data_IF_239181306447
#
_entry.id   IF_239181306447
#
_cell.length_a   1.000
_cell.length_b   1.000
_cell.length_c   1.000
_cell.angle_alpha   90.00
_cell.angle_beta   90.00
_cell.angle_gamma   90.00
#
_symmetry.space_group_name_H-M   'P 1'
#
loop_
_entity.id
_entity.type
_entity.pdbx_description
1 polymer ?
#
# COMPACT_ATOMS: atom_id res chain seq x y z
N UNK A 1 -0.43 -13.57 -7.90
CA UNK A 1 1.02 -13.31 -7.43
C UNK A 1 0.65 -14.02 -5.47
N UNK A 2 2.50 -14.27 -5.38
CA UNK A 2 2.47 -14.82 -4.06
C UNK A 2 3.52 -13.26 -3.49
N UNK A 3 3.20 -13.07 -2.24
CA UNK A 3 4.46 -12.84 -1.27
C UNK A 3 5.72 -13.27 -1.22
N UNK A 4 6.73 -12.64 -0.75
CA UNK A 4 7.76 -13.44 -0.54
C UNK A 4 7.97 -13.93 0.93
N UNK A 5 6.83 -13.39 1.45
CA UNK A 5 6.90 -13.21 3.23
C UNK A 5 5.47 -13.14 4.01
N UNK A 6 5.16 -13.61 4.90
CA UNK A 6 3.65 -12.89 5.38
C UNK A 6 3.82 -12.07 6.56
N UNK A 7 4.94 -11.10 5.95
CA UNK A 7 5.35 -9.97 7.36
C UNK A 7 5.31 -8.70 6.41
N UNK A 8 5.27 -7.78 6.94
CA UNK A 8 5.19 -6.36 6.22
C UNK A 8 6.39 -5.93 6.24
N UNK A 9 7.23 -5.77 7.22
CA UNK A 9 8.38 -5.32 6.81
C UNK A 9 9.36 -5.98 6.19
N UNK A 10 9.65 -7.61 5.98
CA UNK A 10 10.35 -8.48 5.00
C UNK A 10 9.52 -8.05 3.89
N UNK A 11 8.24 -8.71 3.48
CA UNK A 11 7.78 -8.32 2.32
C UNK A 11 7.45 -7.21 1.59
N UNK A 12 7.46 -5.97 1.98
CA UNK A 12 7.64 -4.83 1.62
C UNK A 12 9.03 -3.73 1.03
N UNK A 13 9.89 -4.50 2.28
CA UNK A 13 11.22 -4.11 1.87
C UNK A 13 11.63 -5.02 0.55
N UNK A 14 11.62 -6.40 0.44
CA UNK A 14 12.12 -7.01 -0.73
C UNK A 14 11.22 -6.76 -2.13
N UNK A 15 10.54 -6.33 -2.04
CA UNK A 15 8.96 -5.50 -3.23
C UNK A 15 9.56 -4.52 -3.65
N UNK A 16 10.37 -3.49 -2.99
CA UNK A 16 10.64 -1.89 -3.20
C UNK A 16 12.19 -1.92 -3.05
N UNK A 17 12.68 -2.91 -2.77
CA UNK A 17 13.79 -2.97 -3.41
C UNK A 17 14.60 -4.17 -4.16
N UNK A 18 16.37 -3.73 -4.66
CA UNK A 18 16.85 -5.05 -5.37
C UNK A 18 17.48 -5.99 -3.94
N UNK A 19 16.75 -6.04 -3.08
CA UNK A 19 17.16 -7.20 -2.09
C UNK A 19 16.02 -8.16 -2.39
N UNK A 20 16.97 -9.37 -2.72
CA UNK A 20 15.49 -10.76 -2.87
C UNK A 20 16.63 -12.01 -2.41
N UNK A 21 16.22 -13.51 -2.26
CA UNK A 21 16.73 -14.69 -1.76
C UNK A 21 17.56 -14.86 -2.22
N UNK A 22 18.01 -14.30 -3.53
CA UNK A 22 19.19 -14.71 -4.49
C UNK A 22 20.67 -13.73 -4.36
N UNK A 23 20.13 -12.72 -3.30
CA UNK A 23 21.77 -11.96 -3.03
C UNK A 23 22.17 -11.61 -1.85
N UNK A 24 22.75 -11.39 -1.29
CA UNK A 24 23.05 -11.39 0.04
C UNK A 24 23.68 -9.24 0.56
N UNK A 25 22.35 -8.32 -0.62
CA UNK A 25 22.59 -7.08 -0.02
C UNK A 25 21.69 -7.03 1.36
N UNK A 26 22.96 -6.15 1.89
CA UNK A 26 22.21 -5.30 2.93
C UNK A 26 21.21 -4.48 2.76
N UNK A 27 20.00 -4.13 3.66
CA UNK A 27 19.33 -3.17 3.77
C UNK A 27 19.97 -1.55 2.98
N UNK A 28 21.07 -0.92 3.78
CA UNK A 28 21.39 -0.12 3.41
C UNK A 28 22.91 0.05 2.16
N UNK A 29 22.91 -0.95 1.62
CA UNK A 29 23.61 -1.14 0.60
C UNK A 29 22.60 -1.43 -0.17
N UNK A 30 21.09 -1.35 -0.40
CA UNK A 30 20.47 -1.66 -1.45
C UNK A 30 19.62 -0.68 -2.31
N UNK A 31 19.55 -0.61 -3.19
CA UNK A 31 18.50 1.10 -4.15
C UNK A 31 17.43 0.20 -3.61
N UNK A 32 16.49 1.10 -3.53
CA UNK A 32 15.32 1.21 -3.35
C UNK A 32 14.40 1.48 -5.12
N UNK A 33 13.33 1.32 -4.85
CA UNK A 33 12.36 2.03 -6.43
C UNK A 33 12.10 3.60 -6.08
N UNK A 34 12.27 3.97 -4.87
CA UNK A 34 12.13 5.71 -4.20
C UNK A 34 13.71 6.14 -4.89
N UNK A 35 14.39 5.53 -4.62
CA UNK A 35 16.21 6.33 -5.32
C UNK A 35 16.23 5.66 -7.15
N UNK A 36 15.62 5.06 -7.59
CA UNK A 36 15.48 4.67 -8.96
C UNK A 36 14.68 5.94 -9.27
N UNK A 37 12.98 6.18 -9.06
CA UNK A 37 12.57 7.33 -9.21
C UNK A 37 13.27 8.35 -9.33
N UNK A 38 13.88 8.88 -8.15
CA UNK A 38 14.28 10.30 -8.16
C UNK A 38 15.53 10.23 -9.10
N UNK A 39 16.60 9.13 -9.29
CA UNK A 39 17.37 9.25 -10.70
C UNK A 39 16.88 9.40 -11.93
N UNK A 40 15.68 9.10 -11.71
CA UNK A 40 15.00 9.21 -13.57
C UNK A 40 14.38 10.48 -13.51
N UNK A 41 14.48 11.74 -12.28
CA UNK A 41 13.80 12.70 -12.55
C UNK A 41 12.35 12.88 -12.23
N UNK A 42 11.89 11.79 -11.23
CA UNK A 42 10.50 12.08 -10.86
C UNK A 42 10.39 12.76 -9.31
N UNK A 43 9.55 13.50 -9.26
CA UNK A 43 9.22 13.98 -7.83
C UNK A 43 8.50 12.99 -7.44
N UNK A 44 8.83 12.42 -5.88
CA UNK A 44 8.92 11.05 -5.11
C UNK A 44 8.05 11.66 -3.85
N UNK A 45 7.10 11.10 -3.60
CA UNK A 45 5.85 11.00 -2.87
C UNK A 45 5.47 9.99 -2.49
N UNK A 46 5.63 9.52 -1.05
CA UNK A 46 5.19 8.93 -0.18
C UNK A 46 3.87 9.12 1.02
N UNK A 47 2.74 8.45 0.68
CA UNK A 47 1.47 8.81 1.49
C UNK A 47 1.14 7.10 2.10
N UNK A 48 1.26 7.17 3.93
CA UNK A 48 1.04 6.14 4.66
C UNK A 48 -0.01 6.26 5.08
N UNK A 49 -0.88 5.36 5.54
CA UNK A 49 -1.38 5.20 6.73
C UNK A 49 -1.68 4.34 7.46
N UNK A 50 -0.15 4.14 7.63
CA UNK A 50 0.85 2.44 8.74
C UNK A 50 1.36 3.45 9.56
N UNK A 51 1.26 3.14 10.66
CA UNK A 51 2.25 4.17 11.92
C UNK A 51 3.50 4.06 11.42
N UNK A 52 4.45 4.99 12.33
CA UNK A 52 6.02 5.42 11.34
C UNK A 52 6.69 5.89 12.59
N UNK A 53 6.18 5.90 13.91
CA UNK A 53 7.10 6.17 15.35
C UNK A 53 7.68 5.31 15.77
N UNK A 54 8.24 4.84 16.82
CA UNK A 54 8.44 4.04 18.21
C UNK A 54 8.99 2.66 17.04
N UNK A 55 7.57 1.92 17.86
CA UNK A 55 7.81 0.07 17.08
C UNK A 55 7.59 0.36 15.82
N UNK A 56 7.18 1.41 15.10
CA UNK A 56 6.77 1.58 13.94
C UNK A 56 7.52 1.65 12.96
N UNK A 57 8.78 2.72 13.48
CA UNK A 57 10.02 2.63 12.50
C UNK A 57 10.44 1.49 12.29
N UNK A 58 10.45 1.35 10.98
CA UNK A 58 11.10 0.41 10.12
C UNK A 58 11.86 0.40 9.14
N UNK A 59 12.78 -0.70 8.55
CA UNK A 59 13.08 -0.46 7.23
C UNK A 59 12.28 0.25 6.21
N UNK A 60 10.72 0.23 6.02
CA UNK A 60 10.05 0.57 5.18
C UNK A 60 10.01 1.77 5.32
N UNK A 61 9.86 2.63 6.64
CA UNK A 61 9.88 4.27 7.27
C UNK A 61 11.03 4.74 6.75
N UNK A 62 12.35 3.54 6.53
CA UNK A 62 13.87 4.43 6.30
C UNK A 62 13.28 4.63 5.19
N UNK A 63 13.00 3.27 4.28
CA UNK A 63 12.61 3.96 2.71
C UNK A 63 11.72 5.51 2.13
N UNK A 64 10.60 5.22 2.64
CA UNK A 64 9.70 6.41 2.79
C UNK A 64 10.29 7.54 2.73
N UNK A 65 11.22 7.90 4.13
CA UNK A 65 11.94 9.27 4.50
C UNK A 65 13.22 9.55 3.52
N UNK A 66 13.26 8.61 2.46
CA UNK A 66 14.28 8.98 1.36
C UNK A 66 13.20 9.60 -0.20
N UNK A 67 12.07 9.68 -0.06
CA UNK A 67 11.19 10.40 -0.94
C UNK A 67 11.37 11.67 -0.93
N UNK A 68 10.92 12.93 -1.88
CA UNK A 68 11.21 14.23 -1.69
C UNK A 68 9.94 14.53 -0.83
N UNK A 69 8.59 13.88 -0.86
CA UNK A 69 7.69 14.41 0.18
C UNK A 69 7.24 12.76 0.79
N UNK A 70 7.25 12.75 2.16
CA UNK A 70 6.96 11.40 2.93
C UNK A 70 5.59 12.05 3.93
N UNK A 71 4.28 11.74 3.86
CA UNK A 71 3.20 12.21 4.85
C UNK A 71 2.63 10.72 5.61
N UNK A 72 1.98 11.05 6.57
CA UNK A 72 1.88 9.98 7.52
C UNK A 72 0.05 10.33 8.11
N UNK A 73 -0.63 9.84 8.04
CA UNK A 73 -2.04 10.06 8.71
C UNK A 73 -1.45 10.36 10.07
N UNK A 74 -2.28 11.03 10.61
CA UNK A 74 -2.26 11.33 12.30
C UNK A 74 -2.98 9.75 12.75
N UNK A 75 -2.08 9.30 13.42
CA UNK A 75 -2.50 8.05 14.19
C UNK A 75 -2.63 8.95 16.00
N UNK A 76 -3.51 9.39 15.85
CA UNK A 76 -3.79 9.52 17.18
C UNK A 76 -4.52 8.17 18.23
N UNK A 77 -4.04 7.94 19.45
CA UNK A 77 -4.48 7.10 20.49
C UNK A 77 -5.93 7.12 20.30
N UNK A 78 -7.16 5.87 20.29
CA UNK A 78 -8.53 5.98 19.98
C UNK A 78 -8.80 6.40 19.18
N UNK A 79 -8.35 6.99 17.32
CA UNK A 79 -8.89 7.15 16.79
C UNK A 79 -8.76 6.17 15.62
N UNK A 80 -9.70 6.01 14.90
CA UNK A 80 -9.28 4.68 13.88
C UNK A 80 -9.31 5.94 12.66
N UNK A 81 -7.69 5.88 11.77
CA UNK A 81 -7.94 6.31 10.83
C UNK A 81 -8.32 5.57 9.91
N UNK A 82 -9.19 5.54 8.61
CA UNK A 82 -9.19 4.91 7.75
C UNK A 82 -8.33 5.28 6.27
N UNK A 83 -8.31 4.51 4.77
CA UNK A 83 -7.21 4.57 4.26
C UNK A 83 -7.74 5.91 3.40
N UNK A 84 -8.73 6.22 3.21
CA UNK A 84 -9.44 7.61 2.34
C UNK A 84 -8.86 8.98 3.40
N UNK A 85 -8.16 8.57 4.14
CA UNK A 85 -7.74 9.89 4.88
C UNK A 85 -6.43 10.37 4.13
N UNK A 86 -5.91 9.12 3.36
CA UNK A 86 -4.55 9.61 2.68
C UNK A 86 -4.92 10.68 0.80
N UNK A 87 -6.48 10.52 0.87
CA UNK A 87 -7.08 11.39 -0.20
C UNK A 87 -6.90 13.01 -0.50
N UNK A 88 -7.07 13.45 0.39
CA UNK A 88 -6.69 14.85 0.88
C UNK A 88 -4.70 15.17 0.02
N UNK A 89 -3.96 14.28 0.32
CA UNK A 89 -2.82 14.21 0.30
C UNK A 89 -2.67 14.14 -1.79
N UNK A 90 -3.43 13.83 -2.23
CA UNK A 90 -3.54 13.74 -3.83
C UNK A 90 -3.65 15.44 -4.53
N UNK A 91 -4.08 16.28 -3.47
CA UNK A 91 -4.36 17.57 -4.22
C UNK A 91 -3.14 18.01 -3.70
N UNK A 92 -2.02 18.06 -3.36
CA UNK A 92 -0.68 18.54 -2.93
C UNK A 92 -0.31 18.33 -4.03
N UNK A 93 -0.56 17.53 -5.03
CA UNK A 93 0.64 17.02 -6.01
C UNK A 93 0.73 18.12 -7.05
N UNK A 94 1.60 18.35 -6.93
CA UNK A 94 2.56 19.46 -8.38
C UNK A 94 1.71 18.25 -10.03
N UNK A 95 0.93 18.89 -10.86
CA UNK A 95 0.30 18.52 -11.87
C UNK A 95 1.80 18.35 -13.16
N UNK A 96 1.88 19.60 -12.79
CA UNK A 96 3.15 19.75 -14.32
C UNK A 96 4.53 19.27 -13.77
N UNK A 97 4.42 18.26 -13.14
CA UNK A 97 5.76 17.26 -12.63
C UNK A 97 5.64 16.11 -12.94
N UNK A 98 6.41 14.94 -13.44
CA UNK A 98 6.73 13.48 -13.34
C UNK A 98 6.54 13.36 -11.82
N UNK A 99 5.38 12.89 -11.51
CA UNK A 99 5.16 12.63 -10.29
C UNK A 99 5.38 10.57 -10.38
N UNK A 100 6.38 10.13 -9.04
CA UNK A 100 5.92 9.12 -8.79
C UNK A 100 5.67 8.93 -7.58
N UNK A 101 4.52 8.16 -6.94
CA UNK A 101 3.66 7.79 -5.92
C UNK A 101 3.38 6.77 -5.30
N UNK A 102 3.83 6.83 -4.22
CA UNK A 102 3.69 5.55 -3.18
C UNK A 102 2.64 5.69 -2.30
N UNK A 103 1.62 4.85 -2.55
CA UNK A 103 0.01 5.10 -1.71
C UNK A 103 0.12 3.76 -0.68
N UNK A 104 0.48 4.27 0.49
CA UNK A 104 0.92 3.08 1.61
C UNK A 104 -0.03 2.44 2.58
N UNK A 105 -1.50 1.70 2.03
CA UNK A 105 -2.94 1.44 2.85
C UNK A 105 -2.35 0.60 3.90
N UNK A 106 -3.19 0.96 4.85
CA UNK A 106 -3.36 -0.11 5.88
C UNK A 106 -4.45 -1.12 5.26
N UNK A 107 -5.24 -1.29 4.51
CA UNK A 107 -5.62 -2.01 3.77
C UNK A 107 -6.69 -2.71 5.07
N UNK A 108 -6.54 -3.93 4.45
CA UNK A 108 -7.30 -5.10 4.99
C UNK A 108 -6.28 -6.04 6.55
N UNK A 109 -5.75 -5.18 6.97
CA UNK A 109 -4.82 -5.28 8.29
C UNK A 109 -6.26 -5.39 9.47
N UNK A 110 -5.69 -7.01 10.00
CA UNK A 110 -5.94 -7.18 11.22
C UNK A 110 -6.61 -6.09 12.34
N UNK A 111 -7.11 -5.50 12.89
CA UNK A 111 -8.98 -6.14 13.35
C UNK A 111 -9.29 -5.40 12.30
N UNK A 112 -10.28 -6.04 11.50
CA UNK A 112 -10.80 -5.89 10.07
C UNK A 112 -12.18 -4.56 10.27
N UNK A 113 -12.74 -4.93 11.62
CA UNK A 113 -13.89 -3.99 11.95
C UNK A 113 -13.58 -2.74 12.00
N UNK A 114 -12.19 -2.55 12.36
CA UNK A 114 -11.53 -0.86 12.29
C UNK A 114 -10.71 -0.66 10.77
N UNK A 115 -11.08 -1.17 9.47
CA UNK A 115 -10.80 -1.01 8.48
C UNK A 115 -11.69 -0.22 7.26
N UNK A 116 -12.87 -0.07 7.62
CA UNK A 116 -14.06 0.63 7.44
C UNK A 116 -15.01 1.39 7.91
N UNK A 117 -15.39 2.28 7.70
CA UNK A 117 -16.46 3.29 8.53
C UNK A 117 -17.54 2.20 8.98
N UNK A 118 -18.38 2.33 9.97
CA UNK A 118 -19.77 1.29 9.83
C UNK A 118 -20.67 1.82 8.80
N UNK A 119 -20.77 2.84 8.40
CA UNK A 119 -21.58 3.14 7.51
C UNK A 119 -21.13 2.63 5.96
N UNK A 120 -20.08 2.02 5.95
CA UNK A 120 -19.81 1.27 4.98
C UNK A 120 -20.24 0.09 4.53
N UNK A 121 -20.87 -0.72 6.11
CA UNK A 121 -20.93 -1.98 5.68
C UNK A 121 -22.15 -2.79 5.01
N UNK A 122 -21.51 -3.59 4.21
CA UNK A 122 -22.12 -3.99 2.71
C UNK A 122 -22.88 -5.44 3.41
N UNK A 123 -21.32 -6.06 3.77
CA UNK A 123 -22.33 -7.82 3.86
C UNK A 123 -22.69 -8.58 5.55
N UNK A 124 -22.35 -7.32 6.41
CA UNK A 124 -22.26 -7.57 8.02
C UNK A 124 -23.42 -6.85 8.60
N UNK A 125 -23.38 -6.88 9.56
CA UNK A 125 -24.02 -5.83 10.80
C UNK A 125 -23.72 -5.09 11.26
N UNK A 126 -23.45 -3.58 11.23
CA UNK A 126 -22.98 -2.18 11.51
C UNK A 126 -22.33 -2.69 12.83
N UNK A 127 -21.17 -2.33 13.19
CA UNK A 127 -20.95 -2.37 14.44
C UNK A 127 -20.25 -4.20 15.25
N UNK A 128 -21.29 -4.81 14.30
CA UNK A 128 -20.92 -6.54 14.68
C UNK A 128 -20.12 -7.16 14.06
N UNK A 129 -18.83 -7.77 15.53
CA UNK A 129 -17.54 -8.48 15.05
C UNK A 129 -17.96 -9.53 14.57
N UNK A 130 -17.52 -10.19 13.10
CA UNK A 130 -17.44 -11.51 12.85
C UNK A 130 -16.38 -11.49 11.69
N UNK A 131 -15.37 -12.08 12.14
CA UNK A 131 -14.00 -12.45 11.17
C UNK A 131 -14.24 -11.96 10.07
N UNK A 132 -14.87 -13.08 9.12
CA UNK A 132 -14.87 -13.65 7.87
C UNK A 132 -15.61 -12.15 7.31
N UNK A 133 -17.01 -12.25 7.78
CA UNK A 133 -17.85 -10.87 7.36
C UNK A 133 -17.23 -9.64 7.18
N UNK A 134 -16.43 -9.08 8.32
CA UNK A 134 -15.22 -7.83 8.44
C UNK A 134 -14.39 -7.87 7.53
N UNK A 135 -13.82 -9.27 7.24
CA UNK A 135 -12.81 -9.45 6.44
C UNK A 135 -13.53 -8.77 4.76
N UNK A 136 -14.47 -9.18 4.58
CA UNK A 136 -14.95 -9.10 2.89
C UNK A 136 -15.51 -7.60 2.99
N UNK A 137 -16.50 -7.62 4.00
CA UNK A 137 -16.24 -5.66 4.16
C UNK A 137 -15.19 -4.83 4.22
N UNK A 138 -14.23 -5.52 4.91
CA UNK A 138 -12.50 -4.46 4.61
C UNK A 138 -12.09 -4.76 3.72
N UNK A 139 -12.07 -5.69 2.45
CA UNK A 139 -11.69 -5.92 1.19
C UNK A 139 -12.46 -5.06 0.06
N UNK A 140 -13.83 -4.80 0.64
CA UNK A 140 -14.43 -3.83 -0.64
C UNK A 140 -14.84 -2.31 -0.51
N UNK A 141 -14.12 -1.98 1.19
CA UNK A 141 -13.43 -0.78 1.02
C UNK A 141 -12.00 -0.25 0.65
N UNK A 142 -11.33 -1.36 0.80
CA UNK A 142 -10.11 -1.11 0.34
C UNK A 142 -10.22 -0.71 -1.41
N UNK A 143 -11.48 -1.99 -2.23
CA UNK A 143 -11.15 -1.70 -3.37
C UNK A 143 -12.19 -0.01 -3.54
N UNK A 144 -13.09 0.66 -2.80
CA UNK A 144 -13.63 1.81 -2.77
C UNK A 144 -12.33 2.63 -3.06
N UNK A 145 -11.35 2.70 -1.94
CA UNK A 145 -10.48 3.57 -1.97
C UNK A 145 -9.43 3.58 -3.28
N UNK A 146 -9.25 2.22 -3.67
CA UNK A 146 -8.11 2.32 -4.68
C UNK A 146 -9.07 3.22 -6.48
N UNK A 147 -10.60 3.14 -5.99
CA UNK A 147 -11.51 3.06 -7.00
C UNK A 147 -11.23 5.37 -7.23
N UNK A 148 -11.51 5.39 -5.78
CA UNK A 148 -11.06 7.12 -5.45
C UNK A 148 -9.41 7.41 -5.82
N UNK A 149 -8.49 6.74 -5.62
CA UNK A 149 -7.04 7.22 -5.86
C UNK A 149 -7.00 7.02 -7.53
N UNK A 150 -7.20 5.64 -8.00
CA UNK A 150 -7.73 5.15 -9.68
C UNK A 150 -7.90 6.65 -10.22
N UNK A 151 -9.14 7.05 -10.14
CA UNK A 151 -9.84 8.26 -10.63
C UNK A 151 -9.41 9.36 -10.71
N UNK A 152 -8.62 9.80 -9.32
CA UNK A 152 -8.52 11.29 -9.11
C UNK A 152 -7.08 10.88 -10.18
N UNK A 153 -5.99 10.55 -10.06
CA UNK A 153 -4.92 10.33 -10.69
C UNK A 153 -4.88 10.43 -12.35
N UNK A 154 -6.18 9.56 -12.42
CA UNK A 154 -6.17 9.37 -14.12
C UNK A 154 -6.98 10.59 -14.38
N UNK A 155 -7.91 11.36 -14.17
CA UNK A 155 -8.62 12.72 -14.35
C UNK A 155 -7.75 13.67 -13.98
N UNK A 156 -6.84 13.81 -12.92
CA UNK A 156 -6.10 14.70 -12.54
C UNK A 156 -4.52 14.82 -12.97
N UNK A 157 -4.11 13.88 -13.30
CA UNK A 157 -2.56 13.70 -13.06
C UNK A 157 -1.87 13.38 -13.92
N UNK A 158 -3.06 13.01 -15.26
CA UNK A 158 -2.41 12.04 -16.28
C UNK A 158 -1.77 11.14 -16.06
N UNK A 159 -2.51 10.09 -15.33
CA UNK A 159 -2.13 8.53 -14.85
C UNK A 159 -1.29 7.69 -16.08
N UNK A 160 -0.11 7.38 -15.91
CA UNK A 160 0.38 6.32 -16.74
C UNK A 160 0.65 5.28 -16.60
N UNK A 161 0.96 5.14 -15.07
CA UNK A 161 1.20 3.11 -15.13
C UNK A 161 0.70 3.26 -13.07
N UNK A 162 -0.21 2.17 -13.16
CA UNK A 162 -0.45 2.05 -11.47
C UNK A 162 0.47 0.66 -11.66
N UNK A 163 0.71 0.11 -10.41
CA UNK A 163 0.83 -1.36 -9.89
C UNK A 163 0.27 -1.24 -8.41
N UNK A 164 -0.90 -2.20 -8.15
CA UNK A 164 -0.78 -2.82 -6.75
C UNK A 164 -0.90 -3.82 -6.48
N UNK A 165 -0.44 -4.16 -5.50
CA UNK A 165 0.01 -5.38 -4.95
C UNK A 165 -0.35 -5.34 -3.31
N UNK A 166 -0.78 -6.24 -2.33
CA UNK A 166 -0.50 -6.58 -0.79
C UNK A 166 0.64 -6.70 -0.47
N UNK A 167 1.07 -7.40 0.53
CA UNK A 167 2.59 -6.93 0.80
C UNK A 167 2.36 -8.49 1.46
N UNK A 168 0.82 -9.06 2.29
CA UNK A 168 0.59 -10.46 2.12
C UNK A 168 -0.75 -10.73 2.34
N UNK A 169 -1.03 -11.92 2.18
CA UNK A 169 -2.36 -12.23 2.57
C UNK A 169 -3.01 -12.64 3.96
N UNK A 170 -3.82 -12.66 4.10
CA UNK A 170 -4.27 -13.13 5.66
C UNK A 170 -5.37 -14.23 6.01
N UNK A 171 -5.42 -15.02 6.93
CA UNK A 171 -6.28 -16.06 6.93
C UNK A 171 -7.56 -15.39 8.07
N UNK A 172 -8.66 -15.26 7.86
CA UNK A 172 -9.82 -14.43 8.53
C UNK A 172 -10.18 -15.08 9.95
N UNK A 173 -10.03 -16.19 10.35
CA UNK A 173 -10.44 -16.66 11.75
C UNK A 173 -9.19 -17.65 11.84
N UNK A 174 -8.14 -17.26 11.36
CA UNK A 174 -6.86 -17.44 12.72
C UNK A 174 -5.90 -16.12 12.36
N UNK A 175 -5.70 -15.94 13.82
CA UNK A 175 -4.67 -15.20 13.84
C UNK A 175 -3.38 -15.06 13.52
N UNK A 176 -3.26 -13.73 12.78
CA UNK A 176 -2.13 -13.69 12.11
C UNK A 176 -0.76 -14.01 12.83
N UNK A 177 0.05 -15.47 12.34
CA UNK A 177 0.87 -16.54 12.70
C UNK A 177 2.10 -15.65 12.43
N UNK A 178 2.69 -15.41 13.12
CA UNK A 178 4.36 -14.86 12.40
C UNK A 178 5.19 -16.58 11.80
N UNK A 179 4.56 -17.37 11.92
CA UNK A 179 4.74 -18.35 11.53
C UNK A 179 4.54 -18.67 10.02
N UNK A 180 4.85 -19.05 8.87
CA UNK A 180 4.14 -19.11 7.79
C UNK A 180 3.39 -20.56 7.41
N UNK A 181 1.88 -19.76 8.02
CA UNK A 181 0.67 -20.84 7.80
C UNK A 181 0.49 -21.56 5.93
N UNK A 182 1.42 -21.83 5.37
CA UNK A 182 1.21 -22.47 4.00
C UNK A 182 1.42 -21.11 2.93
N UNK A 183 0.64 -21.30 1.45
CA UNK A 183 0.35 -20.31 0.56
C UNK A 183 -0.74 -19.59 0.88
N UNK A 184 -1.67 -19.77 1.49
CA UNK A 184 -2.70 -19.13 1.77
C UNK A 184 -2.27 -17.64 2.59
N UNK A 185 -1.13 -17.75 3.34
CA UNK A 185 -0.85 -16.31 3.82
C UNK A 185 0.20 -15.53 3.04
N UNK A 186 0.54 -16.03 1.83
CA UNK A 186 1.06 -15.32 0.74
C UNK A 186 0.91 -15.18 -0.52
N UNK A 187 -0.54 -15.66 -0.72
CA UNK A 187 -1.00 -15.44 -2.42
C UNK A 187 -1.88 -14.17 -2.21
N UNK A 188 -1.45 -13.34 -3.11
CA UNK A 188 -1.93 -11.28 -2.67
C UNK A 188 -2.44 -10.99 -4.43
N UNK A 189 -2.94 -10.42 -3.96
CA UNK A 189 -3.68 -9.63 -5.43
C UNK A 189 -2.52 -8.75 -6.56
N UNK A 190 -2.37 -8.55 -6.94
CA UNK A 190 -1.38 -8.03 -8.17
C UNK A 190 -2.14 -7.70 -9.28
N UNK A 191 -2.05 -6.15 -9.59
CA UNK A 191 -2.43 -5.81 -11.05
C UNK A 191 -1.97 -4.96 -11.30
N UNK A 192 -1.78 -4.71 -12.59
CA UNK A 192 -1.74 -3.34 -13.38
C UNK A 192 -2.35 -2.38 -14.12
N UNK A 193 -2.49 -1.00 -14.07
CA UNK A 193 -2.68 -0.09 -15.20
C UNK A 193 -1.68 0.39 -16.18
N UNK A 194 -1.84 0.54 -17.20
CA UNK A 194 -1.24 1.43 -18.27
C UNK A 194 -2.36 2.30 -19.14
N UNK A 195 -1.94 3.45 -19.25
CA UNK A 195 -2.77 4.50 -19.94
C UNK A 195 -2.25 3.55 -21.59
N UNK A 196 -3.48 3.92 -22.24
CA UNK A 196 -2.87 3.66 -23.86
C UNK A 196 -2.10 4.72 -24.22
N UNK A 197 -1.81 6.05 -24.30
CA UNK A 197 -0.56 6.60 -24.45
C UNK A 197 0.45 5.99 -23.81
N UNK A 198 0.66 5.78 -22.99
CA UNK A 198 1.78 4.78 -22.67
C UNK A 198 2.65 3.38 -23.26
N UNK A 199 0.90 2.69 -23.46
CA UNK A 199 1.65 1.83 -24.24
C UNK A 199 1.60 1.83 -25.60
N UNK A 200 1.14 2.70 -26.23
CA UNK A 200 1.86 3.31 -27.62
C UNK A 200 2.71 3.77 -27.75
N UNK A 201 3.32 4.88 -26.80
CA UNK A 201 4.80 4.60 -26.72
C UNK A 201 6.00 3.71 -25.99
N UNK A 202 5.57 2.59 -25.88
CA UNK A 202 6.40 1.19 -25.48
C UNK A 202 6.08 0.04 -26.65
N UNK A 203 5.53 0.30 -27.34
CA UNK A 203 5.22 -0.94 -28.45
C UNK A 203 6.17 -1.18 -29.43
N UNK A 204 6.95 -2.30 -28.69
CA UNK A 204 8.03 -2.93 -29.78
C UNK A 204 7.22 -3.75 -30.90
#
# INVERSE_FOLDING_TARGET
AFSIYANTVIAVSNAITEINQYNNKKFYEACSIVDIARAADYKVHWYSNQGHLGSADTPVTLIANTADVAKWTKQELNQVQYDESLLPYLDELDQEKNNFLVVHLKGNHFNFLNRFPESFTKFGTPGKYDPEVNYADSIAYTDYVLEQIFNYAKDKLNLQAMVYFSDHATVPDKRRSPNFEGLASVRIPFFTYFSDEYIAQHKE
#
